data_IF_279725012237
#
_entry.id   IF_279725012237
#
_cell.length_a   1.000
_cell.length_b   1.000
_cell.length_c   1.000
_cell.angle_alpha   90.00
_cell.angle_beta   90.00
_cell.angle_gamma   90.00
#
_symmetry.space_group_name_H-M   'P 1'
#
loop_
_entity.id
_entity.type
_entity.pdbx_description
1 polymer ?
#
# COMPACT_ATOMS: atom_id res chain seq x y z
N UNK A 1 -13.38 -12.73 3.12
CA UNK A 1 -13.13 -11.93 3.90
C UNK A 1 -14.32 -11.41 4.56
N UNK A 2 -15.38 -11.36 3.72
CA UNK A 2 -16.37 -10.37 3.97
C UNK A 2 -16.55 -8.92 4.16
N UNK A 3 -15.75 -8.35 3.02
CA UNK A 3 -14.96 -6.98 3.90
C UNK A 3 -15.25 -6.50 2.32
N UNK A 4 -15.95 -5.02 1.92
CA UNK A 4 -16.29 -4.08 1.15
C UNK A 4 -15.30 -3.20 1.18
N UNK A 5 -15.56 -2.77 -0.06
CA UNK A 5 -14.64 -1.28 -0.09
C UNK A 5 -14.83 -0.33 1.00
N UNK A 6 -15.77 -0.08 1.28
CA UNK A 6 -16.17 0.85 2.57
C UNK A 6 -15.80 0.43 3.95
N UNK A 7 -15.66 -0.59 3.69
CA UNK A 7 -14.96 -1.12 4.91
C UNK A 7 -13.25 -0.78 5.28
N UNK A 8 -12.76 -0.18 4.28
CA UNK A 8 -11.59 0.30 3.76
C UNK A 8 -11.78 1.81 4.81
N UNK A 9 -10.47 2.16 5.42
CA UNK A 9 -10.76 3.24 5.90
C UNK A 9 -8.96 4.26 5.28
N UNK A 10 -8.31 3.50 4.69
CA UNK A 10 -7.11 4.24 4.27
C UNK A 10 -7.18 3.62 3.28
N UNK A 11 -5.69 3.62 2.15
CA UNK A 11 -4.95 3.54 1.12
C UNK A 11 -3.56 3.90 1.40
N UNK A 12 -2.43 2.69 1.90
CA UNK A 12 -0.58 3.07 1.69
C UNK A 12 -0.39 2.46 0.70
N UNK A 13 -0.08 3.06 -0.40
CA UNK A 13 0.74 2.47 -1.51
C UNK A 13 1.89 2.69 -1.64
N UNK A 14 2.58 1.66 -1.90
CA UNK A 14 4.30 1.75 -1.83
C UNK A 14 4.83 1.45 -3.41
N UNK A 15 5.00 2.87 -4.46
CA UNK A 15 5.64 2.49 -5.38
C UNK A 15 6.61 3.52 -6.12
N UNK A 16 7.29 3.14 -6.88
CA UNK A 16 8.43 3.97 -7.61
C UNK A 16 7.83 4.29 -8.84
N UNK A 17 7.17 3.53 -9.62
CA UNK A 17 6.77 3.28 -11.22
C UNK A 17 5.01 3.87 -11.53
N UNK A 18 4.45 4.26 -10.02
CA UNK A 18 3.25 5.23 -10.25
C UNK A 18 3.07 5.66 -12.10
N UNK A 19 1.86 5.55 -12.23
CA UNK A 19 1.17 5.70 -13.65
C UNK A 19 1.66 7.08 -14.38
N UNK A 20 1.25 8.38 -12.83
CA UNK A 20 0.90 9.13 -13.34
C UNK A 20 1.85 9.99 -11.83
N UNK A 21 2.45 11.31 -12.10
CA UNK A 21 2.85 12.00 -10.61
C UNK A 21 1.55 12.77 -10.02
N UNK A 22 0.15 12.51 -10.75
CA UNK A 22 -0.74 12.72 -10.06
C UNK A 22 -2.09 12.62 -11.05
N UNK A 23 -3.61 12.27 -10.31
CA UNK A 23 -3.51 11.29 -8.96
C UNK A 23 -2.66 10.64 -8.51
N UNK A 24 -2.47 10.42 -7.03
CA UNK A 24 -1.45 9.25 -6.80
C UNK A 24 -2.06 7.86 -7.03
N UNK A 25 -1.29 7.01 -7.27
CA UNK A 25 -2.01 5.61 -7.94
C UNK A 25 -2.91 5.25 -6.73
N UNK A 26 -2.43 5.35 -5.17
CA UNK A 26 -3.83 4.89 -4.44
C UNK A 26 -4.59 5.30 -4.55
N UNK A 27 -4.72 6.75 -4.78
CA UNK A 27 -6.22 7.41 -5.50
C UNK A 27 -6.60 6.64 -6.12
N UNK A 28 -6.45 6.56 -7.78
CA UNK A 28 -6.64 5.63 -8.50
C UNK A 28 -7.23 4.24 -8.21
N UNK A 29 -7.10 3.70 -7.00
CA UNK A 29 -6.99 2.50 -6.85
C UNK A 29 -8.25 2.81 -5.40
N UNK A 30 -8.30 3.79 -4.75
CA UNK A 30 -9.50 4.21 -4.01
C UNK A 30 -10.87 4.27 -5.06
N UNK A 31 -10.97 4.90 -6.10
CA UNK A 31 -11.87 5.41 -7.05
C UNK A 31 -12.33 4.23 -7.68
N UNK A 32 -10.85 3.40 -7.82
CA UNK A 32 -11.57 1.80 -8.68
C UNK A 32 -12.58 0.84 -7.73
N UNK A 33 -11.98 0.84 -6.46
CA UNK A 33 -12.49 -0.05 -5.64
C UNK A 33 -14.39 0.50 -5.22
N UNK A 34 -14.34 2.16 -5.40
CA UNK A 34 -15.03 2.34 -5.76
C UNK A 34 -14.96 2.80 -3.70
N UNK A 35 -14.51 3.12 -3.37
CA UNK A 35 -14.67 3.88 -2.12
C UNK A 35 -15.12 5.49 -1.89
N UNK A 36 -15.89 5.48 -1.19
CA UNK A 36 -16.40 6.74 -0.85
C UNK A 36 -16.53 7.95 0.56
N UNK A 37 -15.53 6.72 1.20
CA UNK A 37 -14.73 7.93 2.42
C UNK A 37 -13.33 7.18 2.33
N UNK A 38 -12.53 7.72 3.56
CA UNK A 38 -11.41 7.95 3.64
C UNK A 38 -10.50 8.58 3.38
N UNK A 39 -9.12 8.01 3.39
CA UNK A 39 -8.05 8.78 2.29
C UNK A 39 -7.13 7.71 1.86
N UNK A 40 -6.29 8.24 1.04
CA UNK A 40 -5.07 7.25 -0.24
C UNK A 40 -3.98 8.12 0.00
N UNK A 41 -2.80 7.55 -0.35
CA UNK A 41 -1.84 8.73 -0.04
C UNK A 41 -0.50 6.91 -0.95
N UNK A 42 0.44 7.70 -1.76
CA UNK A 42 1.62 6.75 -2.31
C UNK A 42 2.82 6.88 -1.12
N UNK A 43 3.63 6.28 -0.89
CA UNK A 43 4.53 6.56 -0.30
C UNK A 43 6.10 5.82 -1.27
N UNK A 44 7.22 6.93 -1.27
CA UNK A 44 8.09 6.12 -2.52
C UNK A 44 9.21 5.69 -1.47
N UNK A 45 9.84 4.58 -1.47
CA UNK A 45 11.19 4.27 -0.68
C UNK A 45 11.76 3.35 -1.28
N UNK A 46 11.63 3.22 -2.74
CA UNK A 46 11.81 2.00 -3.90
C UNK A 46 11.74 0.35 -2.91
N UNK A 47 12.51 -0.26 -2.89
CA UNK A 47 13.07 -1.43 -2.17
C UNK A 47 12.02 -2.08 -0.67
N UNK A 48 12.18 -0.72 -0.33
CA UNK A 48 12.22 -0.49 1.30
C UNK A 48 10.49 0.10 1.33
N UNK A 49 9.92 0.50 0.39
CA UNK A 49 8.76 1.26 0.13
C UNK A 49 7.12 0.28 0.58
N UNK A 50 7.32 -0.99 0.82
CA UNK A 50 6.64 -1.85 1.28
C UNK A 50 6.56 -1.67 2.94
N UNK A 51 7.48 -1.96 3.53
CA UNK A 51 8.10 -1.49 4.84
C UNK A 51 7.44 -0.91 5.59
N UNK A 52 7.82 0.69 4.92
CA UNK A 52 7.65 1.86 5.13
C UNK A 52 5.73 2.09 4.59
N UNK A 53 5.62 1.83 4.20
CA UNK A 53 3.79 1.11 3.91
C UNK A 53 3.51 0.86 5.06
N UNK A 54 3.85 -0.35 5.40
CA UNK A 54 3.32 -0.92 6.81
C UNK A 54 3.52 -0.19 7.70
N UNK A 55 4.62 0.42 8.02
CA UNK A 55 5.55 1.23 9.05
C UNK A 55 4.04 2.48 9.23
N UNK A 56 3.81 3.43 8.46
CA UNK A 56 2.64 4.27 8.11
C UNK A 56 0.87 3.74 8.47
N UNK A 57 0.38 2.60 7.71
CA UNK A 57 -0.64 1.91 8.13
C UNK A 57 -0.80 1.76 9.55
N UNK A 58 0.22 0.95 10.42
CA UNK A 58 0.37 0.61 11.57
C UNK A 58 0.05 2.13 12.56
N UNK A 59 1.11 2.71 12.11
CA UNK A 59 1.03 4.43 12.87
C UNK A 59 -0.29 4.59 12.42
N UNK A 60 -1.06 4.63 11.41
CA UNK A 60 -2.48 5.20 11.53
C UNK A 60 -3.27 4.38 12.44
N UNK A 61 -3.26 3.49 12.56
CA UNK A 61 -4.38 2.47 13.03
C UNK A 61 -3.97 2.97 14.78
N UNK A 62 -2.79 2.88 15.18
CA UNK A 62 -2.39 3.07 16.84
C UNK A 62 -3.26 4.51 16.86
N UNK A 63 -2.96 5.34 16.25
CA UNK A 63 -3.14 6.43 16.03
C UNK A 63 -4.77 6.81 16.43
N UNK A 64 -5.42 5.70 16.05
CA UNK A 64 -7.29 5.97 15.69
C UNK A 64 -7.41 6.79 14.46
N UNK A 65 -6.82 7.03 13.84
CA UNK A 65 -7.40 7.86 11.94
C UNK A 65 -7.80 6.66 11.35
N UNK A 66 -7.47 5.34 11.61
CA UNK A 66 -8.40 4.46 10.75
C UNK A 66 -8.38 3.06 11.67
N UNK A 67 -9.00 2.33 11.37
CA UNK A 67 -9.42 0.75 11.14
C UNK A 67 -8.62 -0.22 11.04
N UNK A 68 -9.10 0.17 9.32
CA UNK A 68 -8.67 -0.97 8.51
C UNK A 68 -8.02 0.04 7.46
N UNK A 69 -6.44 -0.27 6.70
CA UNK A 69 -5.73 0.11 6.15
C UNK A 69 -5.27 -0.70 5.52
N UNK A 70 -6.03 -0.57 3.51
CA UNK A 70 -5.42 -1.63 2.15
C UNK A 70 -3.65 -1.08 2.52
N UNK A 71 -2.64 -1.72 2.90
CA UNK A 71 -1.11 -1.68 2.25
C UNK A 71 -1.02 -2.36 0.61
N UNK A 72 -0.82 -1.15 -0.14
CA UNK A 72 0.13 -2.22 -1.26
C UNK A 72 0.98 -1.86 -1.83
N UNK A 73 1.66 -2.72 -2.28
CA UNK A 73 3.18 -2.52 -3.06
C UNK A 73 3.19 -3.14 -4.46
N UNK A 74 3.48 -1.98 -5.45
CA UNK A 74 3.19 -2.50 -6.64
C UNK A 74 4.46 -1.58 -7.28
N UNK A 75 4.91 -2.29 -8.91
CA UNK A 75 5.96 -1.85 -9.37
C UNK A 75 6.10 -2.22 -10.58
N UNK A 76 6.31 -1.45 -11.88
CA UNK A 76 6.33 -1.73 -13.57
C UNK A 76 7.83 -0.97 -13.64
N UNK A 77 9.08 -2.00 -13.35
CA UNK A 77 10.22 -1.32 -13.52
C UNK A 77 10.37 -1.63 -14.61
N UNK A 78 9.78 -2.73 -15.35
CA UNK A 78 9.95 -3.42 -16.48
C UNK A 78 9.80 -1.71 -17.81
N UNK A 79 9.03 -1.01 -17.37
CA UNK A 79 9.07 0.59 -18.25
C UNK A 79 10.30 1.68 -17.66
N UNK A 80 11.49 1.26 -16.60
CA UNK A 80 12.39 2.12 -16.79
C UNK A 80 13.59 1.87 -16.50
N UNK A 81 13.78 0.10 -16.69
CA UNK A 81 14.80 -0.77 -16.88
C UNK A 81 15.50 -0.41 -18.31
N UNK A 82 16.78 -0.32 -18.36
CA UNK A 82 18.12 -0.51 -19.34
C UNK A 82 17.98 -2.05 -19.46
N UNK A 83 17.44 -2.47 -20.78
CA UNK A 83 17.29 -3.67 -21.11
C UNK A 83 18.43 -4.13 -21.61
N UNK A 84 19.39 -3.11 -22.33
CA UNK A 84 20.57 -3.83 -22.60
C UNK A 84 21.88 -3.97 -21.78
N UNK A 85 21.25 -3.02 -20.30
CA UNK A 85 22.07 -3.60 -19.17
C UNK A 85 21.85 -4.97 -18.26
N UNK A 86 22.50 -6.05 -19.02
CA UNK A 86 21.72 -7.28 -18.29
C UNK A 86 22.48 -7.39 -16.84
N UNK A 87 23.01 -6.67 -16.26
CA UNK A 87 23.43 -6.46 -15.03
C UNK A 87 22.48 -5.78 -13.68
N UNK A 88 21.83 -5.18 -14.57
CA UNK A 88 20.41 -4.84 -13.69
C UNK A 88 19.02 -4.97 -14.39
N UNK A 89 19.23 -5.37 -15.53
CA UNK A 89 17.61 -5.69 -16.03
C UNK A 89 17.10 -7.47 -15.65
N UNK A 90 18.07 -8.10 -15.38
CA UNK A 90 17.61 -9.17 -14.46
C UNK A 90 17.16 -9.39 -12.74
N UNK A 91 17.84 -7.85 -11.87
CA UNK A 91 17.11 -7.85 -10.81
C UNK A 91 16.03 -7.15 -10.63
N UNK A 92 15.17 -6.74 -11.40
CA UNK A 92 14.13 -5.79 -11.21
C UNK A 92 13.48 -6.32 -12.24
N UNK A 93 12.07 -6.45 -11.99
CA UNK A 93 10.68 -6.84 -12.51
C UNK A 93 9.60 -5.95 -11.75
N UNK A 94 8.23 -6.33 -12.82
CA UNK A 94 6.73 -6.29 -12.12
C UNK A 94 6.50 -7.05 -11.33
N UNK A 95 5.68 -6.02 -10.33
CA UNK A 95 4.52 -7.20 -9.36
C UNK A 95 4.09 -6.19 -8.61
N UNK A 96 2.97 -6.90 -7.96
CA UNK A 96 2.54 -5.99 -7.28
C UNK A 96 1.54 -7.23 -5.55
N UNK A 97 1.70 -6.66 -4.67
CA UNK A 97 0.97 -7.65 -3.79
C UNK A 97 0.29 -6.77 -2.56
N UNK A 98 -0.21 -6.88 -2.17
CA UNK A 98 -1.31 -6.18 -0.49
C UNK A 98 -1.63 -7.06 0.43
N UNK A 99 -1.81 -6.44 1.54
CA UNK A 99 -2.62 -7.01 2.67
C UNK A 99 -3.68 -5.82 3.17
N UNK A 100 -4.67 -6.32 4.17
CA UNK A 100 -5.24 -5.19 4.94
C UNK A 100 -4.48 -5.32 6.27
N UNK A 101 -4.20 -4.14 7.05
CA UNK A 101 -3.75 -4.21 8.59
C UNK A 101 -5.45 -3.52 8.80
N UNK A 102 -5.64 -4.51 10.45
CA UNK A 102 -7.01 -4.05 10.99
C UNK A 102 -6.58 -4.20 12.10
N UNK A 103 -7.50 -3.27 13.12
CA UNK A 103 -7.36 -2.69 14.66
C UNK A 103 -8.46 -3.98 15.08
N UNK A 104 -7.41 -4.68 15.92
CA UNK A 104 -7.83 -5.96 16.85
C UNK A 104 -8.37 -5.42 17.87
N UNK A 105 -9.65 -5.31 17.95
CA UNK A 105 -10.31 -5.30 19.69
C UNK A 105 -9.85 -6.49 20.32
N UNK A 106 -9.03 -6.07 21.26
CA UNK A 106 -8.27 -6.35 22.21
C UNK A 106 -9.27 -6.71 23.67
N UNK A 107 -10.06 -7.95 24.05
CA UNK A 107 -10.63 -8.42 25.37
C UNK A 107 -9.67 -7.99 26.75
N UNK A 108 -8.32 -7.41 26.19
CA UNK A 108 -7.34 -7.04 27.18
C UNK A 108 -6.19 -8.15 27.59
N UNK A 109 -5.90 -9.30 26.62
CA UNK A 109 -5.01 -10.07 26.91
C UNK A 109 -3.61 -9.55 26.66
N UNK A 110 -2.48 -10.25 27.27
CA UNK A 110 -1.12 -9.89 27.16
C UNK A 110 -0.96 -10.32 25.57
N UNK A 111 -1.51 -11.75 25.58
CA UNK A 111 -0.94 -11.71 23.68
C UNK A 111 -1.36 -11.01 22.81
N UNK A 112 -2.50 -10.68 22.54
CA UNK A 112 -3.14 -9.28 22.01
C UNK A 112 -2.44 -7.95 21.46
N UNK A 113 -0.62 -8.14 21.86
CA UNK A 113 -0.41 -7.00 22.20
C UNK A 113 0.85 -7.00 21.69
#
# INVERSE_FOLDING_TARGET
MGLTAEDIDAIVLATSTADLTFPSAATMVQARLGMTKGFAFDVQAVCAGFVFALTNANALILSGQARRVLVIGAETFSRIMDWSDRSTCVLFGDGAGALILELQDSEGTAQDR
#
